data_IF_898669622172
#
_entry.id   IF_898669622172
#
_cell.length_a   1.000
_cell.length_b   1.000
_cell.length_c   1.000
_cell.angle_alpha   90.00
_cell.angle_beta   90.00
_cell.angle_gamma   90.00
#
_symmetry.space_group_name_H-M   'P 1'
#
loop_
_entity.id
_entity.type
_entity.pdbx_description
1 polymer ?
#
# COMPACT_ATOMS: atom_id res chain seq x y z
N UNK A 1 -3.84 -13.81 15.70
CA UNK A 1 -3.66 -13.21 16.88
C UNK A 1 -2.86 -12.00 16.35
N UNK A 2 -2.93 -10.89 17.03
CA UNK A 2 -1.96 -9.69 16.79
C UNK A 2 -0.61 -9.75 17.27
N UNK A 3 0.71 -9.96 15.91
CA UNK A 3 1.97 -10.72 15.94
C UNK A 3 2.46 -8.81 16.41
N UNK A 4 3.44 -8.83 16.75
CA UNK A 4 4.67 -7.83 16.98
C UNK A 4 5.86 -8.17 16.99
N UNK A 5 6.95 -7.72 16.21
CA UNK A 5 8.25 -7.95 15.95
C UNK A 5 8.77 -6.65 16.12
N UNK A 6 10.44 -6.64 16.86
CA UNK A 6 11.18 -5.88 16.92
C UNK A 6 12.23 -5.46 15.78
N UNK A 7 11.47 -4.27 14.72
CA UNK A 7 13.19 -4.53 13.87
C UNK A 7 13.21 -3.35 14.16
N UNK A 8 14.22 -2.79 13.42
CA UNK A 8 15.47 -1.16 13.84
C UNK A 8 14.98 -0.47 15.02
N UNK A 9 15.05 -1.16 16.31
CA UNK A 9 14.19 -0.82 17.68
C UNK A 9 12.99 -0.22 17.82
N UNK A 10 12.39 -0.67 16.90
CA UNK A 10 10.71 -0.52 16.81
C UNK A 10 10.13 -1.60 16.87
N UNK A 11 8.76 -1.73 17.37
CA UNK A 11 8.27 -2.45 16.94
C UNK A 11 7.08 -2.52 15.96
N UNK A 12 6.79 -3.67 14.67
CA UNK A 12 6.11 -3.54 13.70
C UNK A 12 5.32 -4.54 14.25
N UNK A 13 3.77 -4.08 14.05
CA UNK A 13 2.75 -5.08 14.34
C UNK A 13 2.07 -5.65 13.17
N UNK A 14 1.72 -6.86 12.80
CA UNK A 14 1.93 -7.32 11.81
C UNK A 14 0.52 -8.89 11.82
N UNK A 15 -0.42 -9.08 10.68
CA UNK A 15 -0.77 -10.22 10.65
C UNK A 15 0.25 -11.48 9.85
N UNK A 16 -0.13 -12.70 10.43
CA UNK A 16 0.54 -13.68 9.67
C UNK A 16 -0.44 -14.87 9.79
N UNK A 17 -0.75 -15.04 8.41
CA UNK A 17 -2.26 -15.96 8.12
C UNK A 17 -1.79 -16.94 7.32
N UNK A 18 -1.88 -18.57 7.03
CA UNK A 18 -1.65 -19.37 5.94
C UNK A 18 -0.17 -19.70 6.04
N UNK A 19 -0.06 -20.82 5.24
CA UNK A 19 1.21 -21.50 4.79
C UNK A 19 1.96 -21.42 3.43
N UNK A 20 3.37 -21.68 2.70
CA UNK A 20 3.39 -22.11 1.41
C UNK A 20 3.90 -20.87 1.25
N UNK A 21 4.41 -20.26 -0.36
CA UNK A 21 4.73 -19.11 -0.31
C UNK A 21 4.54 -17.44 0.24
N UNK A 22 4.93 -16.54 0.63
CA UNK A 22 4.90 -15.42 1.05
C UNK A 22 3.94 -14.51 -0.03
N UNK A 23 3.17 -13.89 0.41
CA UNK A 23 2.31 -12.46 0.19
C UNK A 23 2.33 -11.46 1.26
N UNK A 24 3.14 -10.29 0.77
CA UNK A 24 3.33 -9.35 1.88
C UNK A 24 2.34 -8.37 0.94
N UNK A 25 1.26 -8.05 1.88
CA UNK A 25 0.79 -6.83 2.23
C UNK A 25 0.40 -5.60 2.34
N UNK A 26 1.15 -4.42 1.44
CA UNK A 26 1.74 -3.23 2.25
C UNK A 26 0.11 -2.22 2.20
N UNK A 27 -0.35 -1.34 3.10
CA UNK A 27 -1.20 -0.30 2.96
C UNK A 27 -0.88 0.93 2.65
N UNK A 28 -1.72 1.56 2.44
CA UNK A 28 -1.39 3.01 1.76
C UNK A 28 -1.83 4.10 2.92
N UNK A 29 -1.26 5.73 2.87
CA UNK A 29 -1.84 6.64 3.47
C UNK A 29 -3.37 6.91 3.92
N UNK A 30 -3.70 7.29 4.93
CA UNK A 30 -2.96 7.06 6.26
C UNK A 30 -4.02 5.83 6.84
N UNK A 31 -3.87 4.97 6.32
CA UNK A 31 -4.45 3.71 6.27
C UNK A 31 -3.85 2.66 7.61
N UNK A 32 -3.71 1.36 7.78
CA UNK A 32 -3.65 0.44 8.43
C UNK A 32 -3.28 -1.10 7.75
N UNK A 33 -3.18 -2.38 8.45
CA UNK A 33 -3.17 -3.79 7.98
C UNK A 33 -4.62 -4.20 7.54
N UNK A 34 -5.43 -3.36 8.47
CA UNK A 34 -6.95 -3.84 8.32
C UNK A 34 -7.53 -3.48 7.01
N UNK A 35 -6.87 -2.52 6.11
CA UNK A 35 -7.82 -2.54 5.00
C UNK A 35 -7.38 -4.15 4.49
N UNK A 36 -6.84 -5.05 4.49
CA UNK A 36 -6.18 -6.17 3.74
C UNK A 36 -7.42 -7.05 4.47
N UNK A 37 -8.34 -7.05 5.38
CA UNK A 37 -8.79 -8.28 6.16
C UNK A 37 -9.92 -8.94 5.31
N UNK A 38 -10.03 -8.41 3.97
CA UNK A 38 -10.85 -9.26 2.85
C UNK A 38 -9.92 -10.04 2.18
N UNK A 39 -8.88 -9.70 1.89
CA UNK A 39 -7.77 -10.64 1.44
C UNK A 39 -7.15 -11.68 1.98
N UNK A 40 -7.26 -11.30 3.29
CA UNK A 40 -6.18 -12.31 3.89
C UNK A 40 -6.99 -13.82 3.91
N UNK A 41 -7.73 -14.15 4.13
CA UNK A 41 -8.51 -15.47 4.78
C UNK A 41 -8.57 -16.02 2.86
N UNK A 42 -8.68 -15.12 2.26
CA UNK A 42 -9.02 -15.88 0.45
C UNK A 42 -7.40 -16.42 0.04
N UNK A 43 -5.86 -15.41 0.33
CA UNK A 43 -5.12 -15.97 -0.25
C UNK A 43 -4.70 -17.16 0.62
N UNK A 44 -4.57 -17.09 1.90
CA UNK A 44 -4.38 -17.97 2.91
C UNK A 44 -4.85 -19.66 2.40
N UNK A 45 -6.06 -19.57 2.21
CA UNK A 45 -7.00 -20.59 1.61
C UNK A 45 -6.56 -21.08 0.56
N UNK A 46 -6.41 -20.23 -0.50
CA UNK A 46 -5.42 -20.11 -1.61
C UNK A 46 -3.94 -21.05 -1.51
N UNK A 47 -3.45 -21.08 -0.35
CA UNK A 47 -2.17 -22.10 0.05
C UNK A 47 -0.55 -20.90 -0.21
N UNK A 48 -1.08 -19.52 0.47
CA UNK A 48 -0.10 -18.92 0.48
C UNK A 48 -0.25 -18.39 2.38
N UNK A 49 1.08 -18.00 2.39
CA UNK A 49 1.42 -17.18 3.76
C UNK A 49 1.11 -15.75 3.51
N UNK A 50 0.22 -15.23 4.29
CA UNK A 50 0.11 -13.46 3.77
C UNK A 50 0.81 -13.10 5.41
N UNK A 51 1.47 -11.88 5.09
CA UNK A 51 2.00 -11.15 6.29
C UNK A 51 1.28 -9.89 5.66
N UNK A 52 0.69 -8.49 6.84
CA UNK A 52 0.29 -7.61 6.76
C UNK A 52 0.66 -6.88 7.64
N UNK A 53 1.76 -6.23 7.52
CA UNK A 53 2.12 -5.03 8.48
C UNK A 53 1.07 -4.37 8.82
N UNK A 54 1.52 -3.42 10.05
CA UNK A 54 1.14 -1.53 10.00
C UNK A 54 2.57 -1.22 9.68
N UNK A 55 3.03 -0.69 8.82
CA UNK A 55 4.11 0.60 8.45
C UNK A 55 4.19 1.29 10.14
N UNK A 56 5.53 1.47 10.10
CA UNK A 56 5.94 2.68 11.15
C UNK A 56 4.88 3.51 11.39
N UNK A 57 4.31 4.40 12.51
CA UNK A 57 3.49 5.09 12.81
C UNK A 57 2.44 4.90 12.52
N UNK A 58 1.89 3.88 11.49
CA UNK A 58 0.55 3.64 11.74
C UNK A 58 -0.37 2.39 12.34
N UNK A 59 -1.67 2.58 12.38
CA UNK A 59 -1.85 1.02 12.97
C UNK A 59 -1.29 0.87 14.60
N UNK A 60 -1.31 -0.02 14.96
CA UNK A 60 -0.75 -0.87 16.01
C UNK A 60 0.64 -0.74 16.43
N UNK A 61 1.66 -0.48 15.26
CA UNK A 61 3.03 0.07 15.02
C UNK A 61 3.53 0.62 16.04
N UNK A 62 4.70 1.05 16.29
CA UNK A 62 5.38 1.92 17.26
C UNK A 62 5.62 3.25 15.94
N UNK A 63 5.44 4.37 16.68
CA UNK A 63 5.21 5.82 16.28
C UNK A 63 6.53 6.27 16.71
N UNK A 64 8.07 6.06 16.20
CA UNK A 64 9.02 6.65 16.79
C UNK A 64 9.29 7.95 16.03
N UNK A 65 10.42 9.12 16.98
CA UNK A 65 10.02 10.21 16.61
C UNK A 65 11.12 9.98 15.37
N UNK A 66 11.42 11.35 14.39
CA UNK A 66 12.63 11.25 13.14
C UNK A 66 11.89 10.82 11.78
N UNK A 67 12.55 10.95 10.91
CA UNK A 67 12.57 10.81 9.75
C UNK A 67 11.31 9.57 9.28
N UNK A 68 11.03 9.54 8.25
CA UNK A 68 10.03 9.16 7.43
C UNK A 68 9.93 8.95 6.04
N UNK A 69 10.21 7.79 5.66
CA UNK A 69 10.89 7.95 4.02
C UNK A 69 10.45 6.70 3.66
N UNK A 70 10.28 6.64 1.89
CA UNK A 70 10.19 5.16 1.18
C UNK A 70 10.87 4.14 1.32
N UNK A 71 12.34 4.61 1.37
CA UNK A 71 13.07 3.97 1.68
C UNK A 71 13.35 3.23 3.55
N UNK A 72 13.39 4.27 3.93
CA UNK A 72 12.79 3.64 5.34
C UNK A 72 11.49 2.62 5.43
N UNK A 73 10.40 2.89 5.01
CA UNK A 73 9.50 1.79 5.11
C UNK A 73 9.93 0.65 4.36
N UNK A 74 10.45 0.83 2.99
CA UNK A 74 11.36 -0.62 2.43
C UNK A 74 12.18 -1.76 3.36
N UNK A 75 12.79 -0.55 4.46
CA UNK A 75 14.50 -1.37 5.01
C UNK A 75 13.61 -1.98 5.95
N UNK A 76 12.33 -1.06 7.02
CA UNK A 76 11.55 -1.96 8.07
C UNK A 76 10.84 -3.30 7.46
N UNK A 77 10.34 -3.52 6.27
CA UNK A 77 9.39 -4.37 5.63
C UNK A 77 10.44 -5.28 5.24
N UNK A 78 11.70 -4.94 4.67
CA UNK A 78 12.69 -5.96 4.64
C UNK A 78 13.24 -6.71 5.89
N UNK A 79 14.17 -5.81 6.70
CA UNK A 79 14.16 -6.60 8.39
C UNK A 79 12.65 -7.24 8.57
N UNK A 80 11.84 -7.23 8.80
CA UNK A 80 10.21 -8.06 8.71
C UNK A 80 10.24 -9.30 7.99
N UNK A 81 10.75 -9.22 6.97
CA UNK A 81 10.22 -10.54 6.29
C UNK A 81 11.56 -11.36 7.06
N UNK A 82 13.01 -10.81 6.62
CA UNK A 82 14.08 -11.41 7.54
C UNK A 82 13.97 -12.09 8.60
N UNK A 83 13.59 -11.21 9.74
CA UNK A 83 12.61 -11.94 10.85
C UNK A 83 11.91 -12.98 11.22
N UNK A 84 10.99 -13.23 9.83
CA UNK A 84 9.93 -13.82 9.88
C UNK A 84 10.79 -15.18 8.83
N UNK A 85 12.13 -15.41 8.60
CA UNK A 85 12.64 -16.08 7.58
C UNK A 85 12.20 -16.52 6.03
N UNK A 86 11.55 -15.35 5.64
CA UNK A 86 10.85 -15.01 4.53
C UNK A 86 12.21 -14.26 3.34
N UNK A 87 13.12 -15.28 2.57
CA UNK A 87 13.99 -15.30 1.61
C UNK A 87 13.05 -14.06 0.56
N UNK A 88 12.00 -14.61 0.39
CA UNK A 88 10.77 -13.66 -1.51
C UNK A 88 9.59 -13.37 -0.63
N UNK A 89 8.84 -12.62 -1.25
CA UNK A 89 7.50 -12.83 -1.38
C UNK A 89 6.93 -12.05 -2.59
N UNK A 90 5.96 -12.78 -2.50
CA UNK A 90 4.70 -11.23 -3.88
C UNK A 90 4.58 -10.67 -2.92
N UNK A 91 4.99 -8.59 -3.34
CA UNK A 91 4.58 -7.87 -2.76
C UNK A 91 3.62 -7.30 -3.09
N UNK A 92 2.33 -7.43 -2.59
CA UNK A 92 1.07 -5.80 -3.19
C UNK A 92 1.10 -4.63 -2.47
N UNK A 93 1.36 -3.50 -2.94
CA UNK A 93 1.33 -2.29 -2.18
C UNK A 93 0.36 -1.36 -2.46
N UNK A 94 -0.68 -0.66 -1.72
CA UNK A 94 -1.75 0.17 -2.19
C UNK A 94 -1.18 1.82 -1.91
N UNK A 95 -1.39 2.22 -3.20
CA UNK A 95 -0.79 3.82 -2.89
C UNK A 95 0.31 3.97 -2.61
N UNK A 96 0.38 4.66 -1.02
CA UNK A 96 1.91 4.96 -0.38
C UNK A 96 2.71 3.63 -0.32
N UNK A 97 1.76 2.53 -0.02
CA UNK A 97 2.80 0.86 -0.09
C UNK A 97 2.90 0.53 -1.46
N UNK A 98 2.17 0.98 -2.86
CA UNK A 98 2.65 0.96 -4.01
C UNK A 98 4.02 2.12 -4.41
N UNK A 99 4.55 3.05 -3.75
CA UNK A 99 5.52 3.71 -3.64
C UNK A 99 6.68 2.72 -2.74
N UNK A 100 6.22 2.61 -1.69
CA UNK A 100 7.43 1.35 -1.46
C UNK A 100 7.86 0.38 -1.70
N UNK A 101 6.65 -0.70 -2.66
CA UNK A 101 7.27 -1.54 -3.59
C UNK A 101 8.10 -1.31 -4.46
N UNK A 102 8.13 0.39 -5.15
CA UNK A 102 9.02 0.56 -6.36
C UNK A 102 10.41 0.78 -5.46
N UNK A 103 10.69 1.45 -4.01
CA UNK A 103 11.56 1.57 -3.26
C UNK A 103 12.37 0.01 -3.30
N UNK A 104 11.17 -1.54 -3.27
CA UNK A 104 12.23 -2.37 -2.63
C UNK A 104 12.39 -3.26 -3.71
N UNK A 105 11.38 -2.95 -5.34
CA UNK A 105 12.44 -3.16 -6.17
C UNK A 105 13.39 -3.08 -6.95
N UNK A 106 13.86 -1.48 -6.58
CA UNK A 106 15.17 -1.02 -7.06
C UNK A 106 16.28 -1.23 -5.87
N UNK A 107 15.95 -1.27 -4.45
CA UNK A 107 16.89 -1.68 -3.55
C UNK A 107 17.20 -3.19 -3.42
N UNK A 108 16.12 -4.31 -3.14
CA UNK A 108 15.83 -5.04 -2.34
C UNK A 108 15.00 -6.15 -3.95
N UNK A 109 15.59 -6.13 -5.22
CA UNK A 109 15.20 -6.93 -5.96
C UNK A 109 15.07 -8.54 -5.96
N UNK A 110 16.34 -8.75 -5.03
CA UNK A 110 15.94 -10.69 -4.48
C UNK A 110 14.90 -10.68 -3.45
N UNK A 111 14.24 -10.13 -3.19
CA UNK A 111 13.37 -10.00 -2.24
C UNK A 111 11.70 -10.13 -2.41
N UNK A 112 11.77 -9.53 -3.47
CA UNK A 112 10.23 -9.15 -4.57
C UNK A 112 10.36 -10.30 -5.56
N UNK A 113 9.28 -11.09 -5.47
CA UNK A 113 9.34 -12.16 -6.50
C UNK A 113 8.34 -11.58 -6.80
N UNK A 114 7.44 -10.78 -7.47
CA UNK A 114 6.37 -10.36 -7.83
C UNK A 114 5.62 -9.28 -7.26
N UNK A 115 4.52 -8.49 -8.17
CA UNK A 115 4.82 -7.12 -7.83
C UNK A 115 2.83 -6.35 -7.88
N UNK A 116 2.65 -6.56 -7.19
CA UNK A 116 1.36 -5.95 -7.42
C UNK A 116 0.61 -4.35 -6.69
N UNK A 117 0.85 -3.76 -7.56
CA UNK A 117 0.84 -2.21 -7.64
C UNK A 117 -0.74 -1.72 -7.59
N UNK A 118 -1.35 -1.79 -6.74
CA UNK A 118 -3.06 -1.07 -6.99
C UNK A 118 -2.81 0.37 -6.17
N UNK A 119 -3.80 0.96 -6.84
CA UNK A 119 -4.05 2.14 -6.43
C UNK A 119 -3.25 2.61 -6.54
N UNK A 120 -2.04 2.82 -7.13
CA UNK A 120 -0.73 3.94 -7.22
C UNK A 120 -0.30 3.97 -8.45
N UNK A 121 0.95 4.89 -8.77
CA UNK A 121 1.60 5.37 -9.90
C UNK A 121 2.92 5.56 -9.46
N UNK A 122 4.08 5.20 -10.68
CA UNK A 122 5.37 5.39 -10.64
C UNK A 122 6.18 6.66 -10.32
N UNK A 123 5.37 7.49 -11.03
CA UNK A 123 5.73 9.24 -11.01
C UNK A 123 5.66 9.81 -9.61
N UNK A 124 6.56 10.70 -9.47
CA UNK A 124 6.96 11.63 -8.52
C UNK A 124 5.97 12.19 -8.20
N UNK A 125 5.32 13.36 -7.30
CA UNK A 125 4.83 14.63 -6.99
C UNK A 125 5.28 15.62 -8.26
N UNK A 126 4.44 16.74 -8.48
CA UNK A 126 4.58 17.41 -9.47
C UNK A 126 5.22 19.04 -8.21
N UNK A 127 5.51 20.01 -8.64
CA UNK A 127 5.95 21.11 -7.24
C UNK A 127 4.58 21.39 -6.90
N UNK A 128 3.67 21.63 -7.18
CA UNK A 128 2.07 21.49 -6.89
C UNK A 128 2.20 20.65 -5.91
N UNK A 129 2.13 19.58 -5.88
CA UNK A 129 1.95 18.33 -5.37
C UNK A 129 2.85 18.02 -4.11
N UNK A 130 4.07 18.41 -4.14
CA UNK A 130 5.28 18.71 -3.13
C UNK A 130 4.66 19.62 -1.89
N UNK A 131 3.77 20.66 -2.58
CA UNK A 131 3.50 21.98 -1.97
C UNK A 131 2.41 21.86 -1.03
N UNK A 132 1.52 20.88 -1.30
CA UNK A 132 0.30 20.45 -1.22
C UNK A 132 0.42 19.65 -0.21
N UNK A 133 1.31 18.54 0.11
CA UNK A 133 1.85 17.46 0.76
C UNK A 133 2.16 18.20 2.15
N UNK A 134 3.48 19.26 2.03
CA UNK A 134 3.89 19.92 2.82
C UNK A 134 3.21 20.73 3.49
N UNK A 135 2.00 21.97 2.90
CA UNK A 135 0.84 22.37 3.59
C UNK A 135 0.07 21.47 4.62
N UNK A 136 -0.40 19.92 4.19
CA UNK A 136 -0.50 19.31 4.50
C UNK A 136 -0.01 18.82 5.93
N UNK A 137 1.08 18.18 6.03
CA UNK A 137 1.80 17.86 6.85
C UNK A 137 2.28 19.10 8.02
N UNK A 138 2.05 19.95 7.92
CA UNK A 138 2.32 21.04 9.20
C UNK A 138 0.87 21.26 9.71
N UNK A 139 -0.12 21.33 8.51
CA UNK A 139 -1.89 21.12 9.46
C UNK A 139 -2.06 19.91 9.98
N UNK A 140 -1.05 18.74 9.79
CA UNK A 140 -0.93 17.56 10.46
C UNK A 140 -0.88 17.54 11.96
N UNK A 141 0.81 18.66 12.24
CA UNK A 141 1.46 18.39 12.97
C UNK A 141 0.37 19.36 14.25
N UNK A 142 -0.18 20.48 13.45
CA UNK A 142 -0.77 21.52 14.46
C UNK A 142 -1.94 21.35 14.79
N UNK A 143 -3.16 20.64 13.81
CA UNK A 143 -4.49 20.15 14.05
C UNK A 143 -4.72 18.93 14.00
N UNK A 144 -3.69 17.95 13.88
CA UNK A 144 -4.28 16.56 13.78
C UNK A 144 -4.70 15.75 12.66
N UNK A 145 -5.03 14.82 13.00
CA UNK A 145 -6.01 13.88 11.68
C UNK A 145 -6.99 14.81 11.02
N UNK A 146 -7.84 15.99 11.78
CA UNK A 146 -8.75 16.29 10.91
C UNK A 146 -8.89 17.16 9.88
N UNK A 147 -8.00 17.97 9.28
CA UNK A 147 -7.81 18.09 8.08
C UNK A 147 -7.64 16.87 6.85
N UNK A 148 -6.68 16.27 7.12
CA UNK A 148 -6.39 14.94 6.37
C UNK A 148 -7.71 14.64 6.40
N UNK A 149 -8.50 13.73 7.18
CA UNK A 149 -9.78 13.30 6.96
C UNK A 149 -10.34 13.95 6.36
N UNK A 150 -10.96 15.35 6.03
CA UNK A 150 -11.61 15.95 5.14
C UNK A 150 -11.21 15.86 3.93
N UNK A 151 -9.90 16.22 3.61
CA UNK A 151 -9.45 16.12 2.57
C UNK A 151 -9.46 15.00 1.64
N UNK A 152 -9.56 13.88 2.25
CA UNK A 152 -9.16 12.33 1.74
C UNK A 152 -10.62 11.48 1.68
N UNK A 153 -11.56 11.92 2.53
CA UNK A 153 -12.78 11.05 2.78
C UNK A 153 -13.32 11.07 1.30
N UNK A 154 -12.88 12.60 0.04
CA UNK A 154 -13.77 12.92 -0.95
C UNK A 154 -13.12 11.43 -2.23
N UNK A 155 -11.60 11.85 -1.64
CA UNK A 155 -11.16 10.76 -2.84
C UNK A 155 -10.79 9.25 -2.34
N UNK A 156 -10.93 9.04 -1.31
CA UNK A 156 -10.59 7.36 -0.92
C UNK A 156 -11.94 6.53 -1.76
N UNK A 157 -12.89 7.17 -1.67
CA UNK A 157 -14.36 6.38 -1.98
C UNK A 157 -14.67 7.20 -3.63
N UNK A 158 -15.43 6.00 -4.10
CA UNK A 158 -16.35 6.31 -5.28
C UNK A 158 -17.44 7.14 -4.66
N UNK A 159 -18.52 7.47 -5.48
CA UNK A 159 -19.60 8.31 -4.84
C UNK A 159 -20.68 7.49 -4.74
N UNK A 160 -20.98 6.07 -5.32
CA UNK A 160 -21.67 5.10 -5.02
C UNK A 160 -21.25 4.77 -3.27
N UNK A 161 -20.09 4.12 -3.38
CA UNK A 161 -19.74 3.82 -2.04
C UNK A 161 -19.90 4.67 -0.47
N UNK A 162 -19.84 6.06 -1.11
CA UNK A 162 -19.81 7.00 -0.22
C UNK A 162 -21.81 7.21 0.59
N UNK A 163 -22.44 6.56 -0.44
CA UNK A 163 -24.13 6.61 -0.05
C UNK A 163 -24.10 5.50 0.36
N UNK A 164 -23.99 4.43 -0.25
CA UNK A 164 -24.57 2.98 0.08
C UNK A 164 -23.55 1.85 1.08
N UNK A 165 -22.66 2.63 1.59
CA UNK A 165 -21.76 2.01 2.83
C UNK A 165 -21.45 2.93 4.16
N UNK A 166 -21.91 3.35 4.41
CA UNK A 166 -21.25 4.26 5.68
C UNK A 166 -20.62 3.63 6.75
N UNK A 167 -20.55 2.21 6.88
CA UNK A 167 -20.13 1.66 8.18
C UNK A 167 -18.37 1.50 7.53
N UNK A 168 -18.16 1.94 6.28
CA UNK A 168 -17.10 1.18 5.45
C UNK A 168 -16.17 2.70 5.59
N UNK A 169 -17.16 3.96 5.35
CA UNK A 169 -16.84 5.19 5.55
C UNK A 169 -16.19 5.29 6.66
N UNK A 170 -16.81 5.28 8.00
CA UNK A 170 -16.84 5.24 9.42
C UNK A 170 -15.39 4.91 10.08
N UNK A 171 -15.54 3.38 9.05
CA UNK A 171 -14.08 2.27 9.76
C UNK A 171 -12.55 2.94 9.66
N UNK A 172 -13.04 3.57 8.19
CA UNK A 172 -11.75 4.30 7.83
C UNK A 172 -11.61 5.62 8.27
N UNK A 173 -12.36 6.11 7.92
CA UNK A 173 -11.66 7.31 9.19
C UNK A 173 -11.63 7.27 10.54
N UNK A 174 -11.97 6.26 11.23
CA UNK A 174 -11.63 6.16 12.39
C UNK A 174 -10.15 5.28 12.51
N UNK A 175 -9.89 4.92 11.27
CA UNK A 175 -8.20 4.37 11.46
C UNK A 175 -7.18 5.73 11.28
N UNK A 176 -7.88 6.49 10.16
CA UNK A 176 -7.34 8.10 10.34
C UNK A 176 -7.13 9.00 11.18
N UNK A 177 -8.56 8.64 12.26
CA UNK A 177 -7.93 9.33 13.50
C UNK A 177 -7.46 9.08 14.40
N UNK A 178 -7.07 7.59 14.74
CA UNK A 178 -5.69 7.27 15.31
C UNK A 178 -4.63 6.67 15.43
N UNK A 179 -4.50 7.83 13.88
CA UNK A 179 -3.04 7.97 13.61
C UNK A 179 -2.07 8.94 13.79
N UNK A 180 -0.91 9.30 14.89
CA UNK A 180 -0.45 10.18 15.59
C UNK A 180 -0.24 10.71 14.56
N UNK A 181 0.06 12.89 15.10
CA UNK A 181 -0.13 13.69 13.97
C UNK A 181 1.55 13.81 13.44
N UNK A 182 2.49 13.49 14.37
CA UNK A 182 3.78 13.27 13.64
C UNK A 182 3.62 12.20 12.48
N UNK A 183 3.20 10.79 12.79
CA UNK A 183 3.34 10.06 11.64
C UNK A 183 2.32 10.24 10.68
N UNK A 184 1.18 11.27 10.52
CA UNK A 184 0.32 11.84 9.26
C UNK A 184 1.35 12.99 8.95
N UNK A 185 1.82 13.73 9.15
CA UNK A 185 3.42 14.32 8.84
C UNK A 185 3.97 13.48 8.54
N UNK A 186 4.90 13.07 8.90
CA UNK A 186 5.77 12.24 8.22
C UNK A 186 5.55 11.48 6.96
N UNK A 187 4.49 10.54 7.16
CA UNK A 187 4.17 9.72 5.78
C UNK A 187 3.79 10.79 4.60
N UNK A 188 3.25 12.42 4.67
CA UNK A 188 3.26 13.36 3.75
C UNK A 188 4.74 13.73 3.64
N UNK A 189 5.60 13.71 4.24
CA UNK A 189 6.52 14.04 3.60
C UNK A 189 7.60 13.29 2.91
N UNK A 190 7.39 11.92 3.38
CA UNK A 190 7.87 10.74 2.75
C UNK A 190 7.92 10.37 1.09
N UNK A 191 5.96 10.82 0.81
CA UNK A 191 5.29 10.62 0.08
C UNK A 191 5.96 11.53 -1.36
N UNK A 192 5.90 13.60 -0.30
CA UNK A 192 6.40 14.10 -1.17
C UNK A 192 7.82 14.28 -1.94
N UNK A 193 8.55 13.54 -1.06
CA UNK A 193 10.00 13.63 -1.57
C UNK A 193 10.06 11.96 -2.16
N UNK A 194 9.20 11.25 -2.74
CA UNK A 194 9.65 10.30 -3.26
C UNK A 194 10.51 10.19 -4.57
N UNK A 195 11.10 9.32 -4.89
CA UNK A 195 11.67 9.74 -6.43
C UNK A 195 10.59 9.27 -7.66
N UNK A 196 10.92 10.10 -8.27
CA UNK A 196 9.88 9.17 -10.08
C UNK A 196 10.72 7.58 -10.31
N UNK A 197 10.35 6.66 -10.33
CA UNK A 197 10.47 5.48 -11.08
C UNK A 197 10.22 5.32 -11.98
N UNK A 198 9.03 6.26 -13.06
CA UNK A 198 8.31 5.60 -14.35
C UNK A 198 9.81 5.23 -15.29
N UNK A 199 11.04 6.16 -14.83
CA UNK A 199 11.90 5.84 -15.38
C UNK A 199 13.02 4.57 -15.58
N UNK A 200 12.50 3.56 -14.66
CA UNK A 200 13.13 2.67 -14.46
C UNK A 200 12.37 1.64 -14.19
N UNK A 201 10.96 1.31 -14.30
CA UNK A 201 10.35 0.52 -14.60
C UNK A 201 10.58 -0.65 -15.91
N UNK A 202 11.22 -0.23 -16.69
CA UNK A 202 12.13 -1.18 -17.62
C UNK A 202 12.62 -2.31 -17.25
N UNK A 203 13.25 -1.94 -15.90
CA UNK A 203 14.67 -2.69 -15.23
C UNK A 203 14.23 -3.52 -14.10
N UNK A 204 12.51 -3.54 -14.14
CA UNK A 204 12.01 -4.12 -13.38
C UNK A 204 11.49 -5.49 -13.81
N UNK A 205 11.89 -6.68 -13.92
CA UNK A 205 11.65 -7.45 -14.79
C UNK A 205 10.54 -8.75 -14.03
N UNK A 206 9.98 -8.46 -12.63
CA UNK A 206 9.01 -9.78 -11.77
C UNK A 206 7.73 -9.22 -12.30
N UNK A 207 7.51 -10.51 -12.73
CA UNK A 207 5.48 -10.37 -12.83
C UNK A 207 4.70 -9.19 -12.35
N UNK A 208 3.88 -8.78 -12.45
CA UNK A 208 3.29 -7.73 -11.99
C UNK A 208 1.81 -7.48 -12.73
N UNK A 209 1.31 -7.12 -11.26
CA UNK A 209 -0.04 -6.64 -11.30
C UNK A 209 -0.41 -5.41 -11.04
N UNK A 210 -1.02 -4.55 -11.96
CA UNK A 210 -1.86 -3.43 -11.93
C UNK A 210 -3.42 -3.41 -11.75
N UNK A 211 -4.03 -2.67 -10.47
CA UNK A 211 -5.23 -2.84 -10.46
C UNK A 211 -6.04 -1.33 -9.20
N UNK A 212 -6.48 -0.81 -10.43
CA UNK A 212 -7.00 0.41 -9.83
C UNK A 212 -8.98 0.47 -10.04
N UNK A 213 -9.63 1.42 -9.38
CA UNK A 213 -10.75 1.54 -9.46
C UNK A 213 -11.42 2.44 -10.41
N UNK A 214 -12.33 1.95 -11.61
CA UNK A 214 -12.61 3.21 -12.30
C UNK A 214 -13.19 4.99 -11.76
N UNK A 215 -13.63 4.91 -10.86
CA UNK A 215 -13.81 5.89 -10.24
C UNK A 215 -12.91 6.41 -9.36
N UNK A 216 -10.92 6.38 -9.18
CA UNK A 216 -10.21 6.56 -8.45
C UNK A 216 -9.91 7.81 -8.97
N UNK A 217 -10.03 8.62 -7.99
CA UNK A 217 -9.50 10.31 -8.28
C UNK A 217 -8.10 10.20 -7.98
N UNK A 218 -7.69 9.37 -6.80
CA UNK A 218 -6.11 9.79 -6.42
C UNK A 218 -5.15 9.23 -7.28
N UNK A 219 -5.09 8.26 -7.87
CA UNK A 219 -4.47 7.35 -8.91
C UNK A 219 -4.97 7.31 -10.11
N UNK A 220 -4.87 8.09 -11.11
CA UNK A 220 -5.51 8.21 -12.26
C UNK A 220 -5.35 6.72 -13.30
N UNK A 221 -6.35 6.95 -14.57
CA UNK A 221 -6.06 6.23 -15.25
C UNK A 221 -4.46 5.97 -16.07
N UNK A 222 -3.85 7.68 -16.07
CA UNK A 222 -2.99 7.54 -16.76
C UNK A 222 -1.46 6.72 -15.89
N UNK A 223 -1.78 6.29 -15.02
CA UNK A 223 -1.23 5.81 -14.01
C UNK A 223 -0.35 3.78 -14.19
N UNK A 224 -2.07 4.01 -14.78
CA UNK A 224 -1.98 2.54 -15.60
C UNK A 224 -1.26 2.45 -16.91
N UNK A 225 -1.60 3.23 -17.59
CA UNK A 225 -0.86 3.62 -18.74
C UNK A 225 0.30 3.26 -18.34
N UNK A 226 0.94 4.95 -17.53
CA UNK A 226 2.49 4.43 -17.63
C UNK A 226 3.27 2.80 -17.00
N UNK A 227 2.38 2.02 -16.01
CA UNK A 227 2.87 0.75 -15.65
C UNK A 227 3.18 0.00 -17.02
N UNK A 228 1.92 0.39 -17.69
CA UNK A 228 1.65 -0.81 -18.76
C UNK A 228 2.94 -0.63 -19.99
N UNK A 229 3.30 0.40 -20.10
CA UNK A 229 4.32 0.99 -21.21
C UNK A 229 5.56 0.48 -20.62
N UNK A 230 5.76 0.74 -19.43
CA UNK A 230 7.15 0.80 -18.57
C UNK A 230 7.74 -0.74 -18.32
N UNK A 231 6.83 -1.72 -17.84
CA UNK A 231 7.05 -2.94 -16.67
C UNK A 231 6.72 -3.86 -18.30
N UNK A 232 8.08 -4.70 -18.15
CA UNK A 232 8.20 -6.31 -18.68
C UNK A 232 6.94 -7.12 -19.00
N UNK A 233 6.68 -7.09 -17.80
CA UNK A 233 5.37 -7.86 -17.27
C UNK A 233 4.64 -7.71 -16.80
N UNK A 234 3.58 -7.06 -17.09
CA UNK A 234 2.18 -6.41 -16.28
C UNK A 234 0.96 -6.99 -16.86
N UNK A 235 0.27 -7.30 -15.88
CA UNK A 235 -1.15 -7.54 -16.24
C UNK A 235 -2.01 -6.07 -15.50
N UNK A 236 -2.89 -5.33 -15.81
CA UNK A 236 -3.75 -4.78 -15.55
C UNK A 236 -5.61 -4.51 -15.76
N UNK A 237 -5.60 -4.29 -14.43
CA UNK A 237 -7.31 -4.28 -14.29
C UNK A 237 -7.95 -3.44 -13.89
N UNK A 238 -9.17 -2.94 -14.31
CA UNK A 238 -9.66 -1.56 -14.17
C UNK A 238 -11.10 -2.27 -13.28
N UNK A 239 -11.12 -2.06 -11.87
CA UNK A 239 -12.20 -2.35 -11.25
C UNK A 239 -13.66 -1.48 -12.01
N UNK A 240 -14.94 -1.68 -12.04
CA UNK A 240 -15.97 -0.63 -12.54
C UNK A 240 -16.38 -0.01 -11.10
N UNK A 241 -16.97 0.67 -10.70
CA UNK A 241 -17.35 1.58 -9.84
C UNK A 241 -16.82 1.65 -8.59
N UNK A 242 -15.59 1.14 -8.73
CA UNK A 242 -14.77 1.51 -7.37
C UNK A 242 -13.81 2.45 -6.92
N UNK A 243 -13.64 3.23 -6.00
CA UNK A 243 -12.58 4.60 -6.20
C UNK A 243 -10.99 3.96 -5.74
N UNK A 244 -10.69 4.82 -4.85
CA UNK A 244 -9.15 4.50 -4.74
C UNK A 244 -9.01 3.20 -3.69
N UNK A 245 -10.37 2.94 -2.64
CA UNK A 245 -10.16 1.81 -1.72
C UNK A 245 -10.76 0.53 -2.62
N UNK A 246 -10.17 0.23 -3.56
CA UNK A 246 -10.83 -0.41 -4.51
C UNK A 246 -10.35 -2.03 -4.32
N UNK A 247 -9.83 -2.55 -3.07
CA UNK A 247 -9.62 -3.92 -2.63
C UNK A 247 -11.12 -4.39 -1.19
N UNK A 248 -11.31 -3.17 -0.85
CA UNK A 248 -12.11 -2.46 0.14
C UNK A 248 -13.31 -2.54 -0.17
N UNK A 249 -13.47 -1.67 -1.88
CA UNK A 249 -15.00 -1.29 -1.96
C UNK A 249 -15.48 -2.17 -2.82
N UNK A 250 -14.46 -3.44 -3.45
CA UNK A 250 -15.32 -4.68 -4.73
C UNK A 250 -14.38 -5.63 -4.44
N UNK A 251 -14.19 -6.45 -2.79
CA UNK A 251 -13.63 -7.04 -2.48
C UNK A 251 -13.49 -8.44 -3.12
N UNK A 252 -14.75 -8.76 -3.57
CA UNK A 252 -14.66 -10.26 -4.80
C UNK A 252 -13.93 -10.53 -5.75
N UNK A 253 -14.38 -9.35 -6.39
CA UNK A 253 -14.06 -8.82 -8.04
C UNK A 253 -12.72 -8.79 -7.50
N UNK A 254 -11.84 -7.76 -6.89
CA UNK A 254 -10.00 -7.64 -6.15
C UNK A 254 -9.85 -9.07 -5.69
N UNK A 255 -10.16 -10.06 -5.39
CA UNK A 255 -9.86 -11.43 -4.97
C UNK A 255 -9.66 -12.02 -5.95
N UNK A 256 -10.81 -12.54 -7.09
CA UNK A 256 -10.17 -13.00 -8.04
C UNK A 256 -9.48 -12.12 -8.95
N UNK A 257 -9.23 -11.35 -8.87
CA UNK A 257 -8.05 -10.67 -9.92
C UNK A 257 -6.94 -11.07 -9.01
N UNK A 258 -6.75 -11.04 -8.01
CA UNK A 258 -5.57 -11.01 -7.11
C UNK A 258 -4.83 -12.46 -7.22
N UNK A 259 -6.18 -13.00 -6.58
CA UNK A 259 -5.99 -15.14 -6.86
C UNK A 259 -5.53 -15.47 -8.13
N UNK A 260 -5.98 -14.75 -9.11
CA UNK A 260 -5.41 -15.28 -10.85
C UNK A 260 -4.33 -15.33 -10.90
N UNK A 261 -3.81 -13.77 -10.54
CA UNK A 261 -2.65 -13.20 -10.59
C UNK A 261 -1.46 -14.38 -10.06
N UNK A 262 -2.04 -14.58 -8.51
CA UNK A 262 -0.96 -15.22 -7.57
C UNK A 262 -0.48 -17.12 -8.34
N UNK A 263 -2.04 -17.49 -8.40
CA UNK A 263 -1.99 -18.60 -8.95
C UNK A 263 -1.12 -19.15 -10.79
N UNK A 264 -1.14 -17.63 -11.49
CA UNK A 264 -0.48 -17.46 -12.55
C UNK A 264 1.64 -17.45 -12.67
N UNK A 265 1.79 -17.17 -11.03
CA UNK A 265 3.14 -17.11 -11.14
C UNK A 265 3.66 -18.02 -9.71
N UNK A 266 3.00 -18.88 -9.52
CA UNK A 266 3.31 -19.71 -7.97
C UNK A 266 4.60 -20.62 -8.13
N UNK A 267 4.71 -20.91 -9.64
CA UNK A 267 5.84 -21.42 -9.56
C UNK A 267 7.13 -20.38 -9.64
N UNK A 268 7.06 -19.72 -9.37
CA UNK A 268 8.19 -18.68 -9.29
C UNK A 268 8.53 -17.87 -8.09
N UNK A 269 7.52 -17.78 -7.46
CA UNK A 269 7.31 -17.71 -5.77
C UNK A 269 8.23 -18.30 -4.74
#
# INVERSE_FOLDING_TARGET
>A
MENKLMVHNIGISYDDCGKGPAVLLVHGFPLNRQMWQAQVAPIAQAGYRVIAPDLRGFGASDAPPGDYSMDVFADDLVALLDALDIQRAAVCGMSMGGYILLDLLERYPGQVSAAGFIATKSSADDEAGRARRSAMAAQAESLGANPIIKNFAELLFAPETMHSNPELIAQVTAWMRATPPSALAGGLLAMRDRKDYTPLLPGFPQPSLVVVGSEDRAASHTAIELFNAGLPSCQSHVIAGAGHMVNMERPGEFNEILLSFLKGIKDSL
#
